data_IF_225978677519
#
_entry.id   IF_225978677519
#
_cell.length_a   1.000
_cell.length_b   1.000
_cell.length_c   1.000
_cell.angle_alpha   90.00
_cell.angle_beta   90.00
_cell.angle_gamma   90.00
#
_symmetry.space_group_name_H-M   'P 1'
#
loop_
_entity.id
_entity.type
_entity.pdbx_description
1 polymer ?
#
# COMPACT_ATOMS: atom_id res chain seq x y z
N UNK A 1 -19.18 -4.80 9.53
CA UNK A 1 -18.94 -3.62 8.05
C UNK A 1 -17.14 -3.36 8.67
N UNK A 2 -16.57 -3.52 7.55
CA UNK A 2 -15.29 -3.06 7.62
C UNK A 2 -15.59 -1.12 7.84
N UNK A 3 -14.94 -0.55 8.55
CA UNK A 3 -14.73 0.99 8.93
C UNK A 3 -13.60 1.22 7.93
N UNK A 4 -14.56 2.10 7.35
CA UNK A 4 -13.46 2.95 5.87
C UNK A 4 -12.67 4.66 6.47
N UNK A 5 -12.51 4.63 7.98
CA UNK A 5 -11.64 6.06 8.58
C UNK A 5 -10.64 5.25 8.58
N UNK A 6 -9.56 6.21 8.36
CA UNK A 6 -7.69 6.65 8.60
C UNK A 6 -7.89 7.81 9.30
N UNK A 7 -6.72 7.70 9.74
CA UNK A 7 -6.21 8.91 10.12
C UNK A 7 -5.23 9.81 8.73
N UNK A 8 -4.97 10.92 9.24
CA UNK A 8 -4.18 11.84 7.82
C UNK A 8 -2.94 11.18 7.66
N UNK A 9 -2.23 11.32 8.90
CA UNK A 9 -1.36 10.63 8.45
C UNK A 9 -0.90 9.20 8.38
N UNK A 10 -1.97 8.39 8.30
CA UNK A 10 -2.08 7.14 7.49
C UNK A 10 -2.12 7.04 5.70
N UNK A 11 -3.56 7.68 5.99
CA UNK A 11 -3.67 8.23 4.13
C UNK A 11 -2.28 8.78 3.65
N UNK A 12 -1.84 9.40 4.04
CA UNK A 12 -0.40 10.28 3.33
C UNK A 12 0.38 9.03 2.96
N UNK A 13 0.46 8.08 3.97
CA UNK A 13 1.51 7.06 4.10
C UNK A 13 1.19 6.06 2.76
N UNK A 14 0.02 5.85 2.67
CA UNK A 14 -0.56 4.97 1.77
C UNK A 14 -0.30 5.25 0.42
N UNK A 15 -0.93 6.38 0.30
CA UNK A 15 -0.09 7.18 -0.86
C UNK A 15 0.86 7.81 -1.17
N UNK A 16 2.20 7.91 -0.33
CA UNK A 16 3.47 7.73 -0.84
C UNK A 16 3.98 6.36 -0.92
N UNK A 17 3.37 5.18 -0.09
CA UNK A 17 3.56 4.10 -0.66
C UNK A 17 3.02 3.21 -2.15
N UNK A 18 1.81 4.02 -2.45
CA UNK A 18 1.34 4.29 -3.68
C UNK A 18 2.24 4.28 -4.83
N UNK A 19 2.83 6.14 -4.60
CA UNK A 19 3.44 6.67 -5.46
C UNK A 19 4.82 5.81 -6.06
N UNK A 20 5.83 5.07 -4.79
CA UNK A 20 6.98 4.78 -4.82
C UNK A 20 6.34 3.48 -6.14
N UNK A 21 5.67 2.57 -5.85
CA UNK A 21 5.13 1.44 -5.66
C UNK A 21 5.08 1.74 -7.60
N UNK A 22 4.50 2.78 -7.93
CA UNK A 22 4.72 3.17 -9.92
C UNK A 22 5.24 3.64 -10.24
N UNK A 23 6.32 4.65 -9.51
CA UNK A 23 7.19 5.31 -10.37
C UNK A 23 8.46 4.65 -9.73
N UNK A 24 9.00 3.80 -8.89
CA UNK A 24 10.11 3.51 -8.88
C UNK A 24 10.03 2.02 -9.00
N UNK A 25 9.33 0.84 -8.11
CA UNK A 25 9.32 0.08 -8.16
C UNK A 25 8.56 -1.14 -9.77
N UNK A 26 8.02 -0.24 -10.20
CA UNK A 26 6.60 -1.32 -11.28
C UNK A 26 8.11 -0.87 -12.52
N UNK A 27 8.72 0.42 -12.83
CA UNK A 27 9.70 0.20 -13.89
C UNK A 27 10.91 -0.37 -13.71
N UNK A 28 11.84 -0.67 -12.60
CA UNK A 28 12.69 -1.74 -12.48
C UNK A 28 12.49 -2.95 -12.48
N UNK A 29 11.73 -3.18 -11.93
CA UNK A 29 10.76 -4.79 -12.36
C UNK A 29 10.69 -4.86 -13.56
N UNK A 30 10.17 -3.92 -14.17
CA UNK A 30 9.95 -4.25 -15.64
C UNK A 30 11.19 -4.45 -16.26
N UNK A 31 12.22 -3.71 -16.21
CA UNK A 31 13.46 -3.67 -17.05
C UNK A 31 14.16 -5.11 -16.59
N UNK A 32 14.03 -5.62 -15.67
CA UNK A 32 14.88 -6.82 -14.96
C UNK A 32 14.13 -7.85 -15.63
N UNK A 33 12.43 -7.86 -15.57
CA UNK A 33 11.88 -8.78 -16.33
C UNK A 33 11.97 -8.79 -17.76
N UNK A 34 12.48 -7.67 -18.48
CA UNK A 34 12.60 -7.38 -19.93
C UNK A 34 14.25 -7.95 -19.96
N UNK A 35 15.40 -7.53 -19.22
CA UNK A 35 16.91 -8.26 -19.19
C UNK A 35 16.46 -9.59 -18.81
N UNK A 36 15.81 -10.06 -18.19
CA UNK A 36 15.54 -11.64 -18.55
C UNK A 36 15.05 -12.03 -19.31
N UNK A 37 13.95 -11.84 -20.13
CA UNK A 37 13.50 -12.47 -20.89
C UNK A 37 14.41 -12.29 -22.32
N UNK A 38 15.76 -11.44 -22.30
CA UNK A 38 16.55 -11.29 -23.22
C UNK A 38 17.39 -12.06 -23.30
N UNK A 39 17.88 -13.13 -22.04
CA UNK A 39 18.53 -13.42 -21.60
C UNK A 39 18.65 -15.07 -22.16
N UNK A 40 17.64 -16.02 -22.46
CA UNK A 40 17.07 -17.23 -22.86
C UNK A 40 15.43 -17.59 -22.85
N UNK A 41 15.81 -18.99 -22.93
CA UNK A 41 14.10 -19.26 -23.26
C UNK A 41 13.78 -18.77 -21.23
N UNK A 42 12.58 -18.62 -21.65
CA UNK A 42 11.38 -17.92 -20.15
C UNK A 42 10.97 -18.86 -19.60
N UNK A 43 10.72 -20.00 -20.13
CA UNK A 43 10.36 -21.29 -19.32
C UNK A 43 11.23 -22.06 -18.03
N UNK A 44 12.71 -21.84 -18.82
CA UNK A 44 13.64 -22.46 -17.84
C UNK A 44 14.40 -21.33 -16.83
N UNK A 45 14.62 -19.76 -17.39
CA UNK A 45 14.79 -18.72 -16.49
C UNK A 45 14.28 -18.41 -15.33
N UNK A 46 15.04 -19.26 -14.33
CA UNK A 46 14.37 -18.85 -12.92
C UNK A 46 14.30 -17.00 -12.58
N UNK A 47 15.34 -16.21 -13.11
CA UNK A 47 15.00 -14.37 -12.65
C UNK A 47 13.85 -14.37 -13.51
N UNK A 48 13.72 -14.92 -14.48
CA UNK A 48 12.94 -14.17 -15.42
C UNK A 48 11.02 -14.34 -14.99
N UNK A 49 11.41 -16.23 -14.03
CA UNK A 49 9.80 -16.53 -13.32
C UNK A 49 9.52 -15.26 -12.43
N UNK A 50 10.69 -15.21 -11.07
CA UNK A 50 10.78 -14.60 -10.03
C UNK A 50 10.41 -13.20 -10.20
N UNK A 51 11.32 -12.64 -11.28
CA UNK A 51 10.68 -10.72 -11.25
C UNK A 51 9.38 -11.25 -11.87
N UNK A 52 8.53 -11.40 -12.97
CA UNK A 52 7.84 -11.68 -13.35
C UNK A 52 6.79 -11.98 -12.13
N UNK A 53 7.09 -12.85 -10.92
CA UNK A 53 5.63 -13.07 -10.07
C UNK A 53 5.63 -11.82 -9.36
N UNK A 54 6.81 -11.17 -9.33
CA UNK A 54 7.33 -10.12 -8.30
C UNK A 54 6.83 -8.77 -9.18
N UNK A 55 6.54 -8.63 -10.17
CA UNK A 55 5.76 -7.64 -11.02
C UNK A 55 4.28 -7.69 -10.34
N UNK A 56 3.51 -8.85 -10.55
CA UNK A 56 2.50 -9.42 -10.28
C UNK A 56 1.66 -9.20 -8.77
N UNK A 57 2.51 -9.22 -8.18
CA UNK A 57 2.64 -8.96 -6.41
C UNK A 57 2.36 -7.05 -6.54
N UNK A 58 3.31 -6.77 -7.20
CA UNK A 58 3.53 -4.83 -7.28
C UNK A 58 1.98 -4.27 -7.77
N UNK A 59 1.65 -4.90 -8.97
CA UNK A 59 0.49 -4.47 -9.54
C UNK A 59 -0.78 -5.06 -8.87
N UNK A 60 -0.91 -5.73 -8.19
CA UNK A 60 -1.76 -6.31 -7.09
C UNK A 60 -1.98 -5.21 -5.84
N UNK A 61 -0.74 -5.61 -5.32
CA UNK A 61 -0.59 -3.76 -4.47
C UNK A 61 -0.99 -2.71 -4.87
N UNK A 62 -0.71 -2.68 -5.79
CA UNK A 62 -1.04 -0.81 -6.56
C UNK A 62 -2.37 -0.87 -6.48
N UNK A 63 -3.61 -1.72 -7.41
CA UNK A 63 -4.76 -1.87 -7.17
C UNK A 63 -5.52 -1.90 -5.96
N UNK A 64 -4.73 -2.58 -5.02
CA UNK A 64 -5.25 -2.21 -3.90
C UNK A 64 -5.88 -1.48 -3.21
N UNK A 65 -4.67 -0.57 -2.76
CA UNK A 65 -4.25 0.66 -2.45
C UNK A 65 -4.91 1.57 -3.19
N UNK A 66 -5.52 1.60 -4.55
CA UNK A 66 -5.72 2.65 -5.66
C UNK A 66 -7.21 2.83 -4.97
N UNK A 67 -7.69 1.36 -4.68
CA UNK A 67 -9.23 1.06 -4.87
C UNK A 67 -9.20 1.36 -3.18
N UNK A 68 -8.55 1.22 -1.95
CA UNK A 68 -8.65 1.29 -0.74
C UNK A 68 -9.00 3.08 -0.56
N UNK A 69 -7.64 3.99 -1.18
CA UNK A 69 -7.65 5.17 -1.22
C UNK A 69 -9.36 5.85 -1.60
N UNK A 70 -9.79 5.29 -2.53
CA UNK A 70 -10.98 5.93 -2.79
C UNK A 70 -12.36 5.66 -1.61
N UNK A 71 -12.08 4.29 -1.27
CA UNK A 71 -12.68 4.05 -0.13
C UNK A 71 -12.81 4.75 1.43
N UNK A 72 -11.69 5.16 1.25
CA UNK A 72 -11.65 5.48 2.98
C UNK A 72 -11.64 6.85 3.36
N UNK A 73 -11.85 6.80 3.97
CA UNK A 73 -12.80 9.01 4.92
C UNK A 73 -11.14 8.79 5.38
N UNK A 74 -10.91 10.16 5.44
CA UNK A 74 -9.95 10.65 6.46
C UNK A 74 -10.98 11.62 7.71
N UNK A 75 -10.34 11.15 8.70
CA UNK A 75 -10.87 11.58 10.01
C UNK A 75 -9.50 12.45 10.73
N UNK A 76 -9.85 13.77 10.48
CA UNK A 76 -9.19 14.73 11.64
C UNK A 76 -9.58 14.90 13.30
N UNK A 77 -8.50 15.68 13.80
CA UNK A 77 -9.25 15.71 15.24
C UNK A 77 -10.32 16.80 14.96
N UNK A 78 -11.29 17.06 15.74
CA UNK A 78 -12.01 18.11 16.08
C UNK A 78 -11.94 18.52 17.74
N UNK A 79 -11.86 19.53 17.78
CA UNK A 79 -12.00 20.21 19.45
C UNK A 79 -13.51 19.52 20.04
N UNK A 80 -14.47 19.55 19.63
CA UNK A 80 -15.54 18.74 19.99
C UNK A 80 -15.41 17.24 20.61
N UNK A 81 -14.11 16.61 20.32
CA UNK A 81 -14.62 15.31 20.53
C UNK A 81 -13.25 15.54 22.06
N UNK A 82 -13.76 16.57 23.05
CA UNK A 82 -12.64 16.57 24.16
C UNK A 82 -13.88 16.20 25.10
N UNK A 83 -12.85 15.42 26.02
CA UNK A 83 -13.25 14.15 27.23
C UNK A 83 -14.19 13.38 26.62
N UNK A 84 -14.42 12.72 25.07
CA UNK A 84 -15.24 11.61 24.84
C UNK A 84 -13.91 10.69 24.01
N UNK A 85 -14.05 9.56 23.74
CA UNK A 85 -13.37 8.47 23.42
C UNK A 85 -14.21 7.99 21.50
N UNK A 86 -13.46 9.21 20.84
CA UNK A 86 -13.38 8.89 19.43
C UNK A 86 -11.88 8.03 18.76
N UNK A 87 -12.39 8.11 17.31
CA UNK A 87 -11.43 7.25 16.39
C UNK A 87 -10.41 8.42 16.27
N UNK A 88 -9.01 7.59 16.15
CA UNK A 88 -7.34 8.35 16.75
C UNK A 88 -7.59 8.62 17.99
N UNK A 89 -8.46 8.52 19.10
CA UNK A 89 -7.88 9.14 20.98
C UNK A 89 -6.70 7.79 20.86
N UNK A 90 -5.66 8.03 22.31
CA UNK A 90 -4.84 7.73 22.83
C UNK A 90 -5.93 7.33 24.21
N UNK A 91 -5.86 6.53 24.75
CA UNK A 91 -6.26 6.12 26.04
C UNK A 91 -5.40 5.61 26.85
N UNK A 92 -5.49 5.55 28.26
CA UNK A 92 -4.88 4.97 29.25
C UNK A 92 -6.07 4.15 29.90
N UNK A 93 -5.89 2.70 30.10
CA UNK A 93 -6.86 2.43 31.16
C UNK A 93 -6.13 1.78 32.25
N UNK A 94 -6.47 1.89 33.45
CA UNK A 94 -6.12 0.98 34.62
C UNK A 94 -7.38 -0.09 35.00
N UNK A 95 -6.69 -1.11 35.25
CA UNK A 95 -7.90 -1.91 36.04
C UNK A 95 -7.37 -2.30 37.36
N UNK A 96 -8.31 -2.06 38.55
CA UNK A 96 -8.46 -2.40 39.84
C UNK A 96 -8.16 -3.81 40.08
#
# INVERSE_FOLDING_TARGET
>A
MKSNLITRSGHDKLVAELKQLWHEERPEITKKVNWAASLGDRSENADYQYNKQLLRKIDRRVRYLGKRLEELKIVDYSPEQEGKVYFGAWVDIENE
#
